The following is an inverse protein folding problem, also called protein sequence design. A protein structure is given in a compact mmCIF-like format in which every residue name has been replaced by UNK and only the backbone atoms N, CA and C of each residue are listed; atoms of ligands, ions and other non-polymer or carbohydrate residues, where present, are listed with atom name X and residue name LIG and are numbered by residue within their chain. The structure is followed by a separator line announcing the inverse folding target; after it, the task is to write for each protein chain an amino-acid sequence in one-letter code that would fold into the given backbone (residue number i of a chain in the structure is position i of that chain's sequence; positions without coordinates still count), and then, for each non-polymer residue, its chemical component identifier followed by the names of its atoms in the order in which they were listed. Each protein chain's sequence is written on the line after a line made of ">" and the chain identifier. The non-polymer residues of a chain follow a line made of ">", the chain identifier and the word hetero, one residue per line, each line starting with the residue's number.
data_IF_629917271602
#
_entry.id   IF_629917271602
#
_cell.length_a   1.000
_cell.length_b   1.000
_cell.length_c   1.000
_cell.angle_alpha   90.00
_cell.angle_beta   90.00
_cell.angle_gamma   90.00
#
_symmetry.space_group_name_H-M   'P 1'
#
loop_
_entity.id
_entity.type
_entity.pdbx_description
1 polymer ?
#
# COMPACT_ATOMS: atom_id res chain seq x y z
N UNK A 1 1.47 15.70 -20.33
CA UNK A 1 2.84 15.64 -20.90
C UNK A 1 3.25 14.88 -20.06
N UNK A 2 3.81 16.17 -19.07
CA UNK A 2 4.46 15.56 -17.67
C UNK A 2 3.68 14.47 -16.72
N UNK A 3 2.50 14.82 -16.91
CA UNK A 3 1.32 14.24 -15.87
C UNK A 3 1.21 13.11 -16.61
N UNK A 4 1.58 12.18 -17.78
CA UNK A 4 1.61 10.89 -17.96
C UNK A 4 3.37 10.30 -17.04
N UNK A 5 4.05 10.86 -17.38
CA UNK A 5 5.37 9.82 -16.91
C UNK A 5 5.28 10.06 -15.49
N UNK A 6 4.89 11.16 -15.18
CA UNK A 6 4.69 11.36 -13.29
C UNK A 6 3.56 9.84 -12.92
N UNK A 7 2.78 9.67 -13.89
CA UNK A 7 1.71 8.39 -13.72
C UNK A 7 2.17 7.58 -13.57
N UNK A 8 3.52 7.25 -14.99
CA UNK A 8 4.34 5.90 -15.03
C UNK A 8 4.79 5.77 -13.85
N UNK A 9 5.82 6.56 -13.61
CA UNK A 9 7.13 6.55 -11.98
C UNK A 9 6.16 6.54 -10.97
N UNK A 10 4.47 6.57 -10.58
CA UNK A 10 4.19 6.54 -9.58
C UNK A 10 3.55 4.78 -9.49
N UNK A 11 3.73 4.39 -10.49
CA UNK A 11 3.24 3.22 -10.60
C UNK A 11 4.70 2.27 -10.76
N UNK A 12 5.82 2.61 -11.01
CA UNK A 12 7.43 1.51 -11.04
C UNK A 12 8.14 1.90 -9.91
N UNK A 13 7.89 2.61 -8.85
CA UNK A 13 8.70 3.01 -7.60
C UNK A 13 7.99 2.16 -6.58
N UNK A 14 9.20 2.15 -5.19
CA UNK A 14 8.82 1.86 -3.98
C UNK A 14 7.93 2.93 -3.65
N UNK A 15 6.62 2.72 -3.32
CA UNK A 15 5.52 3.24 -3.57
C UNK A 15 4.68 4.19 -4.11
N UNK A 16 4.11 4.72 -3.48
CA UNK A 16 2.91 5.53 -4.70
C UNK A 16 2.45 7.13 -4.35
N UNK A 17 3.21 7.51 -5.71
CA UNK A 17 2.95 9.25 -5.52
C UNK A 17 1.38 9.37 -5.62
N UNK A 18 0.43 9.59 -4.47
CA UNK A 18 -0.46 9.35 -4.24
C UNK A 18 -1.49 11.00 -4.85
N UNK A 19 -0.60 11.81 -4.66
CA UNK A 19 -1.10 13.56 -4.52
C UNK A 19 -0.74 13.39 -6.32
N UNK A 20 0.01 13.33 -7.15
CA UNK A 20 0.15 13.23 -8.61
C UNK A 20 -0.97 12.50 -8.83
N UNK A 21 -1.10 10.88 -8.52
CA UNK A 21 -2.16 10.15 -8.81
C UNK A 21 -3.30 10.51 -9.24
N UNK A 22 -4.34 11.05 -8.13
CA UNK A 22 -5.22 11.77 -7.82
C UNK A 22 -5.25 13.03 -8.77
N UNK A 23 -4.06 13.92 -8.86
CA UNK A 23 -4.57 14.86 -9.43
C UNK A 23 -4.64 14.34 -11.14
N UNK A 24 -3.50 13.52 -11.51
CA UNK A 24 -3.61 13.17 -12.78
C UNK A 24 -5.04 12.30 -13.23
N UNK A 25 -5.37 11.58 -12.19
CA UNK A 25 -6.43 10.33 -12.41
C UNK A 25 -7.98 11.71 -12.91
N UNK A 26 -7.63 12.34 -12.00
CA UNK A 26 -9.29 13.03 -11.39
C UNK A 26 -9.59 13.75 -12.57
N UNK A 27 -8.21 14.32 -13.67
CA UNK A 27 -8.62 14.89 -14.54
C UNK A 27 -8.12 14.25 -16.11
N UNK A 28 -8.37 13.05 -15.65
CA UNK A 28 -7.82 12.25 -17.05
C UNK A 28 -8.89 12.07 -18.22
N UNK A 29 -9.09 12.29 -19.30
CA UNK A 29 -10.21 12.34 -20.51
C UNK A 29 -9.93 10.63 -20.84
N UNK A 30 -10.91 10.40 -21.65
CA UNK A 30 -10.68 9.36 -22.67
C UNK A 30 -9.39 9.05 -23.37
N UNK A 31 -9.48 10.10 -23.81
CA UNK A 31 -8.37 10.13 -24.65
C UNK A 31 -6.76 10.05 -24.23
N UNK A 32 -6.60 10.79 -22.50
CA UNK A 32 -5.26 10.26 -22.03
C UNK A 32 -5.23 8.74 -21.91
N UNK A 33 -6.09 8.02 -21.40
CA UNK A 33 -5.83 6.46 -21.32
C UNK A 33 -5.46 5.71 -22.39
N UNK A 34 -5.87 6.49 -23.80
CA UNK A 34 -5.30 5.67 -24.98
C UNK A 34 -3.39 6.29 -25.01
N UNK A 35 -2.95 7.69 -24.63
CA UNK A 35 -2.01 7.81 -24.39
C UNK A 35 -0.87 6.82 -23.65
N UNK A 36 -1.82 7.20 -22.45
CA UNK A 36 -1.20 6.65 -21.39
C UNK A 36 -0.64 4.99 -21.39
N UNK A 37 -1.67 3.90 -22.17
CA UNK A 37 -1.24 2.84 -22.60
C UNK A 37 -0.05 3.03 -23.89
N UNK A 38 0.02 3.71 -24.30
CA UNK A 38 0.94 3.50 -25.58
C UNK A 38 2.31 4.49 -25.35
N UNK A 39 2.66 4.56 -23.49
CA UNK A 39 3.64 5.42 -23.27
C UNK A 39 4.39 4.56 -22.25
N UNK A 40 2.93 3.59 -21.49
CA UNK A 40 3.65 2.50 -20.78
C UNK A 40 3.37 0.65 -21.38
N UNK A 41 4.30 0.80 -22.20
CA UNK A 41 3.87 -0.75 -22.84
C UNK A 41 4.59 -2.07 -22.07
N UNK A 42 5.13 -1.62 -20.67
CA UNK A 42 5.23 -2.34 -19.71
C UNK A 42 4.36 -2.94 -18.98
N UNK A 43 3.17 -2.10 -18.46
CA UNK A 43 1.72 -2.14 -17.97
C UNK A 43 1.23 -2.72 -19.14
N UNK A 44 0.99 -2.47 -20.46
CA UNK A 44 -0.06 -3.00 -21.55
C UNK A 44 0.00 -4.29 -22.24
N UNK A 45 -0.20 -5.15 -22.40
CA UNK A 45 -0.26 -6.51 -23.34
C UNK A 45 -0.77 -6.24 -24.63
N UNK A 46 -0.38 -6.45 -25.37
CA UNK A 46 -1.47 -6.36 -26.54
C UNK A 46 -1.46 -7.80 -26.93
N UNK A 47 -2.91 -8.55 -26.90
CA UNK A 47 -2.94 -9.82 -27.51
C UNK A 47 -3.03 -9.84 -29.14
N UNK A 48 -3.08 -10.96 -29.50
CA UNK A 48 -3.42 -11.97 -30.73
C UNK A 48 -4.78 -11.17 -31.72
N UNK A 49 -5.63 -10.81 -31.08
CA UNK A 49 -6.76 -9.80 -31.61
C UNK A 49 -6.42 -8.08 -31.67
N UNK A 50 -5.48 -7.68 -31.55
CA UNK A 50 -5.33 -6.49 -31.37
C UNK A 50 -5.69 -5.93 -30.31
N UNK A 51 -6.10 -6.38 -28.93
CA UNK A 51 -6.63 -5.68 -28.29
C UNK A 51 -5.14 -5.87 -26.67
N UNK A 52 -5.60 -4.65 -26.58
CA UNK A 52 -4.55 -4.09 -25.18
C UNK A 52 -5.38 -4.23 -23.72
N UNK A 53 -4.33 -5.57 -23.18
CA UNK A 53 -5.01 -6.02 -22.05
C UNK A 53 -3.99 -5.07 -20.95
N UNK A 54 -4.04 -5.35 -19.22
CA UNK A 54 -3.19 -5.01 -18.76
C UNK A 54 -2.14 -6.17 -18.64
N UNK A 55 -0.73 -6.28 -18.23
CA UNK A 55 0.07 -6.93 -17.68
C UNK A 55 0.04 -7.35 -16.10
N UNK A 56 -0.91 -8.72 -15.80
CA UNK A 56 -1.15 -9.43 -14.55
C UNK A 56 -0.49 -9.47 -13.85
N UNK A 57 1.36 -9.08 -13.92
CA UNK A 57 2.13 -8.92 -13.06
C UNK A 57 2.12 -7.92 -12.62
N UNK A 58 2.31 -6.65 -13.11
CA UNK A 58 2.02 -5.19 -13.05
C UNK A 58 1.08 -4.89 -11.89
N UNK A 59 -0.29 -5.97 -12.51
CA UNK A 59 -1.18 -5.13 -11.76
C UNK A 59 -1.35 -5.65 -10.60
N UNK A 60 -0.68 -6.71 -10.16
CA UNK A 60 -0.17 -7.39 -9.02
C UNK A 60 0.34 -7.00 -8.03
N UNK A 61 1.83 -5.86 -8.67
CA UNK A 61 2.12 -5.16 -7.83
C UNK A 61 1.82 -4.00 -7.31
N UNK A 62 1.00 -3.53 -8.28
CA UNK A 62 -0.15 -2.18 -7.93
C UNK A 62 -0.60 -2.45 -6.75
N UNK A 63 -1.85 -3.83 -6.80
CA UNK A 63 -2.97 -3.44 -5.68
C UNK A 63 -1.97 -4.25 -4.41
N UNK A 64 -0.73 -4.85 -4.92
CA UNK A 64 0.13 -4.95 -3.20
C UNK A 64 1.10 -3.83 -2.89
N UNK A 65 1.49 -2.56 -3.33
CA UNK A 65 1.61 -1.47 -2.82
C UNK A 65 0.42 -0.61 -2.51
N UNK A 66 -0.54 -1.00 -3.02
CA UNK A 66 -2.22 0.21 -2.48
C UNK A 66 -2.29 -0.63 -1.08
N UNK A 67 -2.32 -1.81 -1.05
CA UNK A 67 -2.31 -2.18 0.52
C UNK A 67 -1.93 -2.13 1.28
N UNK A 68 -0.57 -1.87 1.06
CA UNK A 68 0.75 -1.74 1.86
C UNK A 68 0.72 -0.14 2.72
N UNK A 69 0.00 1.00 1.39
CA UNK A 69 -0.12 1.86 1.90
C UNK A 69 -1.12 2.66 2.38
N UNK A 70 -2.26 1.88 2.42
CA UNK A 70 -3.97 1.59 3.19
C UNK A 70 -3.54 1.58 4.60
N UNK A 71 -2.48 0.55 4.80
CA UNK A 71 -2.08 -0.44 5.93
C UNK A 71 -1.05 0.62 6.60
N UNK A 72 0.40 1.16 6.40
CA UNK A 72 0.88 2.18 6.74
C UNK A 72 -0.35 3.42 7.50
N UNK A 73 -1.03 4.17 6.47
CA UNK A 73 -1.84 5.15 6.82
C UNK A 73 -2.84 4.94 8.17
N UNK A 74 -3.15 3.63 7.74
CA UNK A 74 -4.27 3.20 9.10
C UNK A 74 -3.58 3.41 10.25
N UNK A 75 -2.53 2.45 10.37
CA UNK A 75 -1.89 2.42 11.35
C UNK A 75 -1.26 3.46 12.10
N UNK A 76 -0.42 4.48 11.16
CA UNK A 76 -0.23 5.86 11.33
C UNK A 76 -1.31 6.93 12.12
N UNK A 77 -2.78 6.43 11.77
CA UNK A 77 -4.00 7.77 12.18
C UNK A 77 -4.72 7.17 13.31
N UNK A 78 -4.14 5.91 13.86
CA UNK A 78 -4.58 4.82 14.96
C UNK A 78 -3.32 5.84 16.29
N UNK A 79 -4.12 5.61 17.53
CA UNK A 79 -3.22 6.07 19.05
C UNK A 79 -2.65 4.82 19.14
N UNK A 80 -1.38 5.14 19.46
CA UNK A 80 -0.02 4.55 19.53
C UNK A 80 -0.33 2.96 20.36
N UNK A 81 -1.27 3.19 21.03
CA UNK A 81 -1.18 1.86 22.40
C UNK A 81 -2.39 0.85 21.30
N UNK A 82 -3.61 1.45 20.63
CA UNK A 82 -4.14 0.78 19.85
C UNK A 82 -3.35 0.05 18.80
N UNK A 83 -2.52 0.95 18.02
CA UNK A 83 -1.74 0.30 16.78
C UNK A 83 -0.69 -1.02 17.52
N UNK A 84 -0.10 -0.35 18.28
CA UNK A 84 0.96 -1.57 19.20
C UNK A 84 0.51 -2.87 19.55
N UNK A 85 -0.96 -2.88 20.17
CA UNK A 85 -1.96 -3.61 20.50
C UNK A 85 -2.65 -4.47 19.25
N UNK A 86 -2.75 -4.14 18.18
CA UNK A 86 -3.29 -4.68 17.15
C UNK A 86 -2.04 -5.32 16.41
N UNK A 87 -1.19 -4.63 16.48
CA UNK A 87 0.19 -5.55 15.53
C UNK A 87 0.74 -6.76 16.54
N UNK A 88 0.83 -6.39 17.72
CA UNK A 88 0.86 -7.84 18.29
C UNK A 88 -0.22 -8.93 18.42
N UNK A 89 -1.33 -8.42 18.31
CA UNK A 89 -2.84 -9.53 18.13
C UNK A 89 -2.62 -10.03 16.61
N UNK A 90 -1.97 -8.98 15.20
CA UNK A 90 -1.92 -9.97 14.33
C UNK A 90 -0.47 -10.59 14.20
N UNK A 91 0.28 -10.30 14.72
CA UNK A 91 1.53 -11.26 14.73
C UNK A 91 1.28 -12.62 15.75
N UNK A 92 0.64 -12.90 16.50
CA UNK A 92 0.55 -13.74 16.85
C UNK A 92 -0.85 -14.52 16.44
N UNK A 93 -1.48 -14.38 15.70
CA UNK A 93 -2.31 -14.70 14.65
C UNK A 93 -1.81 -15.36 13.77
N UNK A 94 -0.50 -14.60 13.03
CA UNK A 94 -0.20 -14.73 11.82
C UNK A 94 1.39 -16.00 12.51
N UNK A 95 1.76 -16.17 13.31
CA UNK A 95 2.44 -16.96 14.16
C UNK A 95 4.23 -16.53 13.92
N UNK A 96 5.18 -17.48 14.27
CA UNK A 96 6.36 -17.27 13.98
C UNK A 96 6.99 -16.45 13.53
N UNK A 97 6.91 -16.59 12.19
CA UNK A 97 7.25 -15.45 10.79
C UNK A 97 6.96 -14.52 11.11
N UNK A 98 6.29 -13.85 11.97
CA UNK A 98 5.48 -12.42 12.24
C UNK A 98 6.19 -12.26 13.64
N UNK A 99 6.88 -12.88 14.18
CA UNK A 99 7.00 -12.75 16.25
C UNK A 99 8.44 -11.75 16.44
N UNK A 100 8.95 -11.17 15.06
CA UNK A 100 9.42 -10.19 15.13
C UNK A 100 9.10 -8.73 15.36
N UNK A 101 7.86 -8.77 14.76
CA UNK A 101 7.02 -7.68 15.84
C UNK A 101 6.83 -7.46 17.05
N UNK A 102 6.63 -8.74 17.54
CA UNK A 102 6.53 -8.80 18.93
C UNK A 102 7.68 -8.02 19.69
N UNK A 103 8.54 -8.72 19.23
CA UNK A 103 10.13 -7.96 19.76
C UNK A 103 10.64 -7.29 19.51
N UNK A 104 10.31 -6.17 18.87
CA UNK A 104 10.78 -4.87 17.82
C UNK A 104 9.71 -3.91 19.44
N UNK A 105 8.45 -4.21 19.07
CA UNK A 105 7.30 -3.64 20.21
C UNK A 105 8.27 -3.88 21.80
N UNK A 106 8.49 -5.18 22.39
CA UNK A 106 8.76 -5.15 23.51
C UNK A 106 10.22 -4.91 24.20
N UNK A 107 10.69 -4.26 23.04
CA UNK A 107 12.56 -3.92 23.00
C UNK A 107 12.76 -2.28 22.85
N UNK A 108 11.87 -1.83 21.81
CA UNK A 108 11.45 -0.50 21.81
C UNK A 108 10.44 0.62 22.52
N UNK A 109 9.32 0.08 23.45
CA UNK A 109 8.87 1.12 23.77
C UNK A 109 8.73 0.89 25.23
N UNK A 110 8.50 1.85 26.37
CA UNK A 110 8.76 2.05 27.54
C UNK A 110 7.81 1.04 28.40
N UNK A 111 8.17 1.06 29.48
CA UNK A 111 6.85 0.67 30.59
C UNK A 111 5.66 0.93 30.33
N UNK A 112 5.54 2.20 30.55
CA UNK A 112 3.87 2.97 29.88
C UNK A 112 3.69 2.43 28.76
N UNK A 113 4.21 2.59 27.45
CA UNK A 113 3.63 2.58 26.12
C UNK A 113 3.23 1.08 26.77
N UNK A 114 3.81 -0.06 27.12
CA UNK A 114 3.48 -1.31 26.69
C UNK A 114 2.38 -1.90 27.57
N UNK A 115 1.96 -1.02 29.22
CA UNK A 115 1.12 -0.98 29.87
C UNK A 115 0.37 -0.65 29.17
N UNK A 116 -0.11 0.94 27.90
CA UNK A 116 -1.10 1.48 27.61
C UNK A 116 -1.61 0.20 26.36
N UNK A 117 -0.47 0.07 26.06
CA UNK A 117 -0.93 -1.36 24.36
C UNK A 117 -1.74 -2.26 25.16
N UNK A 118 -1.21 -2.50 26.74
CA UNK A 118 -1.97 -4.02 27.10
C UNK A 118 -3.46 -3.38 27.16
N UNK A 119 -4.22 -2.19 27.94
CA UNK A 119 -5.09 -1.76 28.54
C UNK A 119 -6.08 -1.51 27.08
N UNK A 120 -5.34 -1.03 25.77
CA UNK A 120 -5.89 -1.18 24.67
C UNK A 120 -6.03 -2.60 23.45
N UNK A 121 -5.38 -3.63 24.47
CA UNK A 121 -5.35 -4.62 23.68
C UNK A 121 -7.05 -5.64 23.92
N UNK A 122 -8.07 -5.40 24.75
CA UNK A 122 -9.56 -5.48 24.49
C UNK A 122 -10.08 -5.11 23.95
N UNK A 123 -10.21 -5.33 22.62
CA UNK A 123 -11.30 -4.75 21.26
C UNK A 123 -11.80 -5.71 21.22
N UNK A 124 -13.28 -5.86 21.56
CA UNK A 124 -14.10 -6.63 21.27
C UNK A 124 -14.02 -6.37 19.69
N UNK A 125 -13.96 -7.60 18.50
CA UNK A 125 -14.10 -7.32 17.15
C UNK A 125 -15.06 -7.63 16.81
#
# INVERSE_FOLDING_TARGET
>A
MADLEALAKAFTGLGIDEKSLIENLGKSHPEHRALFRKRTPHFFIEDERSFERWNDHCVRLLKHEFVRFKNALVLWAMHPWERDARLVKEALKKGPQSYGVIVEIACTRSSEELLGARKAYPFPL
#
